data_IF_490614511777
#
_entry.id   IF_490614511777
#
_cell.length_a   1.000
_cell.length_b   1.000
_cell.length_c   1.000
_cell.angle_alpha   90.00
_cell.angle_beta   90.00
_cell.angle_gamma   90.00
#
_symmetry.space_group_name_H-M   'P 1'
#
loop_
_entity.id
_entity.type
_entity.pdbx_description
1 polymer ?
#
# COMPACT_ATOMS: atom_id res chain seq x y z
N UNK A 1 8.14 -47.15 28.94
CA UNK A 1 9.50 -46.07 28.25
C UNK A 1 9.86 -45.65 28.91
N UNK A 2 10.88 -45.23 30.13
CA UNK A 2 11.40 -44.15 30.30
C UNK A 2 12.31 -42.99 29.58
N UNK A 3 11.92 -42.29 28.93
CA UNK A 3 12.63 -41.96 27.46
C UNK A 3 13.37 -40.75 27.62
N UNK A 4 13.75 -40.80 29.25
CA UNK A 4 14.96 -39.98 30.01
C UNK A 4 14.44 -38.42 30.33
N UNK A 5 13.31 -37.79 29.61
CA UNK A 5 12.99 -36.40 29.27
C UNK A 5 12.95 -35.42 30.89
N UNK A 6 12.65 -36.15 31.62
CA UNK A 6 13.18 -35.64 33.17
C UNK A 6 14.88 -35.29 33.18
N UNK A 7 15.26 -36.28 32.35
CA UNK A 7 17.21 -35.95 32.57
C UNK A 7 17.36 -34.61 31.69
N UNK A 8 16.68 -35.03 30.30
CA UNK A 8 16.51 -34.03 29.53
C UNK A 8 16.21 -32.37 30.04
N UNK A 9 15.22 -32.45 30.45
CA UNK A 9 14.64 -30.94 30.96
C UNK A 9 15.79 -30.59 32.26
N UNK A 10 15.97 -31.23 32.92
CA UNK A 10 17.21 -30.85 34.37
C UNK A 10 18.57 -30.29 33.75
N UNK A 11 18.91 -31.50 32.32
CA UNK A 11 19.99 -30.95 31.66
C UNK A 11 19.89 -29.37 31.13
N UNK A 12 19.02 -29.29 30.19
CA UNK A 12 18.11 -27.48 29.72
C UNK A 12 17.65 -26.63 30.94
N UNK A 13 17.52 -26.97 31.73
CA UNK A 13 17.60 -26.24 33.06
C UNK A 13 19.12 -25.61 33.79
N UNK A 14 20.28 -26.62 33.48
CA UNK A 14 21.76 -26.36 34.20
C UNK A 14 22.38 -25.42 33.00
N UNK A 15 21.92 -25.60 31.61
CA UNK A 15 22.83 -25.51 30.89
C UNK A 15 22.42 -24.39 29.89
N UNK A 16 20.82 -23.95 30.15
CA UNK A 16 20.41 -22.91 29.26
C UNK A 16 19.51 -22.44 30.13
N UNK A 17 19.68 -22.33 31.21
CA UNK A 17 18.70 -21.43 31.67
C UNK A 17 17.41 -21.76 31.39
N UNK A 18 16.69 -22.90 31.09
CA UNK A 18 15.33 -22.85 30.25
C UNK A 18 15.03 -21.81 29.11
N UNK A 19 16.37 -21.14 28.55
CA UNK A 19 15.63 -20.75 27.61
C UNK A 19 15.25 -21.89 26.15
N UNK A 20 14.46 -20.89 25.73
CA UNK A 20 13.61 -21.78 24.68
C UNK A 20 14.23 -20.65 23.60
N UNK A 21 15.14 -21.42 22.34
CA UNK A 21 15.56 -20.70 21.84
C UNK A 21 14.37 -20.38 20.33
N UNK A 22 13.93 -18.92 20.13
CA UNK A 22 13.01 -18.54 19.13
C UNK A 22 13.51 -18.98 17.53
N UNK A 23 12.49 -19.82 16.75
CA UNK A 23 12.71 -20.06 14.92
C UNK A 23 13.69 -18.74 14.51
N UNK A 24 14.21 -17.75 14.79
CA UNK A 24 15.34 -16.85 14.30
C UNK A 24 16.46 -16.90 15.01
N UNK A 25 16.28 -16.99 16.09
CA UNK A 25 17.82 -17.57 16.75
C UNK A 25 18.32 -18.78 16.63
N UNK A 26 17.34 -20.13 16.92
CA UNK A 26 17.51 -21.01 15.43
C UNK A 26 18.67 -20.77 14.04
N UNK A 27 17.80 -20.04 13.44
CA UNK A 27 18.35 -19.84 12.39
C UNK A 27 19.66 -19.58 11.77
N UNK A 28 19.90 -18.25 12.92
CA UNK A 28 21.05 -18.12 12.95
C UNK A 28 21.91 -18.68 13.65
N UNK A 29 21.97 -20.06 14.52
CA UNK A 29 22.84 -21.00 15.04
C UNK A 29 23.23 -21.88 14.00
N UNK A 30 22.04 -22.20 13.28
CA UNK A 30 22.04 -23.06 12.04
C UNK A 30 23.35 -22.30 11.03
N UNK A 31 22.98 -21.17 10.87
CA UNK A 31 23.99 -20.56 9.93
C UNK A 31 25.53 -20.03 10.23
N UNK A 32 25.25 -20.06 11.60
CA UNK A 32 27.10 -19.89 12.50
C UNK A 32 27.62 -21.61 11.95
N UNK A 33 26.91 -22.52 12.55
CA UNK A 33 27.38 -23.87 12.15
C UNK A 33 27.57 -24.22 10.59
N UNK A 34 27.22 -23.54 9.70
CA UNK A 34 27.25 -23.95 8.43
C UNK A 34 28.64 -22.93 8.07
N UNK A 35 28.35 -21.93 8.01
CA UNK A 35 29.74 -21.03 8.21
C UNK A 35 30.88 -21.65 9.26
N UNK A 36 30.74 -22.36 9.91
CA UNK A 36 32.44 -22.75 10.95
C UNK A 36 32.41 -24.25 10.12
N UNK A 37 31.45 -25.30 9.30
CA UNK A 37 31.39 -26.34 9.07
C UNK A 37 32.20 -26.13 7.70
N UNK A 38 32.03 -24.85 6.89
CA UNK A 38 32.80 -24.76 5.63
C UNK A 38 33.73 -24.04 5.73
N UNK A 39 34.31 -23.25 6.79
CA UNK A 39 35.85 -23.04 6.62
C UNK A 39 36.56 -23.86 7.27
N UNK A 40 35.94 -25.92 7.47
CA UNK A 40 37.08 -26.78 7.97
C UNK A 40 37.81 -27.33 6.49
N UNK A 41 39.38 -27.52 6.66
CA UNK A 41 39.67 -28.24 5.78
C UNK A 41 38.87 -29.63 4.65
N UNK A 42 39.05 -29.50 3.38
CA UNK A 42 38.63 -30.71 2.87
C UNK A 42 38.56 -31.78 3.18
N UNK A 43 38.11 -32.92 3.38
CA UNK A 43 38.20 -34.34 3.67
C UNK A 43 39.36 -34.55 2.25
N UNK A 44 39.47 -34.86 0.86
CA UNK A 44 39.26 -34.94 -0.08
C UNK A 44 40.77 -34.22 -0.72
N UNK A 45 41.08 -32.68 -0.52
CA UNK A 45 42.38 -31.90 0.16
C UNK A 45 42.43 -31.19 0.77
N UNK A 46 43.37 -31.70 1.79
CA UNK A 46 43.55 -30.37 2.66
C UNK A 46 44.35 -29.30 2.75
N UNK A 47 44.34 -28.75 1.56
CA UNK A 47 45.31 -27.49 1.03
C UNK A 47 43.66 -26.62 1.08
N UNK A 48 42.44 -27.22 0.95
CA UNK A 48 41.60 -26.36 0.25
C UNK A 48 40.29 -25.60 1.69
N UNK A 49 39.67 -25.08 1.66
CA UNK A 49 38.43 -25.40 2.55
C UNK A 49 37.76 -25.91 1.46
N UNK A 50 36.51 -26.47 2.01
CA UNK A 50 35.23 -27.23 1.92
C UNK A 50 34.43 -25.68 1.25
N UNK A 51 34.31 -24.32 1.41
CA UNK A 51 33.45 -23.11 0.77
C UNK A 51 34.51 -22.84 -0.60
N UNK A 52 35.98 -23.10 -0.44
CA UNK A 52 36.90 -22.95 -1.99
C UNK A 52 36.28 -23.77 -2.88
N UNK A 53 36.27 -24.97 -2.27
CA UNK A 53 35.84 -26.11 -3.25
C UNK A 53 34.62 -25.70 -4.07
N UNK A 54 33.29 -25.94 -2.91
CA UNK A 54 31.61 -25.91 -3.28
C UNK A 54 32.07 -23.97 -4.26
N UNK A 55 32.56 -23.31 -4.16
CA UNK A 55 32.82 -21.83 -5.17
C UNK A 55 33.50 -22.53 -6.35
N UNK A 56 34.36 -23.42 -6.32
CA UNK A 56 34.85 -23.59 -7.46
C UNK A 56 34.11 -24.85 -8.50
N UNK A 57 32.72 -25.40 -8.16
CA UNK A 57 32.04 -25.90 -9.18
C UNK A 57 31.34 -25.09 -9.61
N UNK A 58 30.63 -25.04 -11.27
CA UNK A 58 30.64 -24.20 -11.93
C UNK A 58 28.88 -24.50 -11.44
N UNK A 59 28.41 -22.92 -11.13
CA UNK A 59 27.15 -23.18 -10.79
C UNK A 59 25.74 -22.70 -12.49
N UNK A 60 24.86 -24.08 -12.12
CA UNK A 60 23.96 -23.71 -13.38
C UNK A 60 22.98 -22.24 -13.03
N UNK A 61 22.79 -21.65 -14.33
CA UNK A 61 21.89 -20.35 -14.01
C UNK A 61 20.58 -21.07 -14.05
N UNK A 62 20.22 -21.25 -12.55
CA UNK A 62 18.52 -21.12 -12.23
C UNK A 62 17.76 -20.01 -12.09
N UNK A 63 16.58 -19.69 -12.51
CA UNK A 63 15.69 -18.99 -12.71
C UNK A 63 15.17 -19.10 -11.45
N UNK A 64 14.80 -18.36 -10.66
CA UNK A 64 14.78 -18.73 -9.13
C UNK A 64 12.81 -18.62 -9.58
N UNK A 65 12.74 -17.65 -10.56
CA UNK A 65 11.09 -17.27 -10.10
C UNK A 65 10.27 -18.80 -11.06
N UNK A 66 11.31 -19.26 -12.01
CA UNK A 66 10.37 -20.58 -12.41
C UNK A 66 10.56 -21.81 -11.23
N UNK A 67 11.45 -21.73 -10.60
CA UNK A 67 12.15 -22.82 -9.29
C UNK A 67 10.86 -22.79 -8.15
N UNK A 68 10.31 -20.98 -7.97
CA UNK A 68 9.57 -20.97 -7.17
C UNK A 68 8.20 -21.15 -7.85
N UNK A 69 7.64 -21.19 -8.89
CA UNK A 69 6.51 -21.60 -9.32
C UNK A 69 6.11 -23.17 -9.50
N UNK A 70 7.23 -23.81 -9.90
CA UNK A 70 7.36 -25.50 -9.68
C UNK A 70 7.50 -25.47 -8.16
N UNK A 71 7.77 -25.26 -7.21
CA UNK A 71 8.07 -26.22 -5.74
C UNK A 71 5.96 -24.94 -4.52
N UNK A 72 5.47 -24.62 -6.19
CA UNK A 72 4.25 -24.17 -5.42
C UNK A 72 2.96 -25.46 -5.01
N UNK A 73 2.53 -26.11 -3.93
CA UNK A 73 1.58 -26.36 -4.13
C UNK A 73 0.42 -26.18 -4.54
N UNK A 74 -0.49 -27.06 -4.75
CA UNK A 74 -2.11 -27.06 -6.18
C UNK A 74 -3.04 -26.78 -4.81
N UNK A 75 -3.97 -26.36 -4.94
CA UNK A 75 -5.45 -26.91 -4.56
C UNK A 75 -6.67 -26.36 -5.16
N UNK A 76 -7.44 -27.09 -4.89
CA UNK A 76 -8.79 -26.65 -5.60
C UNK A 76 -9.85 -25.80 -4.67
N UNK A 77 -9.79 -24.59 -5.07
CA UNK A 77 -10.96 -24.03 -4.36
C UNK A 77 -11.73 -23.59 -5.03
N UNK A 78 -13.26 -22.92 -4.01
CA UNK A 78 -14.21 -22.15 -5.19
C UNK A 78 -14.03 -20.54 -5.27
N UNK A 79 -14.25 -19.80 -6.02
CA UNK A 79 -14.27 -18.23 -5.74
C UNK A 79 -15.82 -18.11 -5.06
N UNK A 80 -15.60 -17.12 -4.74
CA UNK A 80 -17.39 -16.79 -4.20
C UNK A 80 -17.28 -15.22 -3.99
N UNK A 81 -18.79 -14.16 -4.34
CA UNK A 81 -18.58 -13.15 -4.41
C UNK A 81 -17.67 -12.12 -3.93
N UNK A 82 -17.00 -12.59 -2.43
CA UNK A 82 -15.63 -11.76 -2.12
C UNK A 82 -14.35 -12.05 -2.43
N UNK A 83 -14.43 -13.16 -3.07
CA UNK A 83 -12.56 -13.84 -3.07
C UNK A 83 -12.55 -14.98 -3.10
N UNK A 84 -11.55 -15.62 -2.61
CA UNK A 84 -11.30 -16.56 -2.53
C UNK A 84 -10.78 -17.01 -0.97
N UNK A 85 -11.50 -17.57 -0.47
CA UNK A 85 -11.08 -18.56 0.87
C UNK A 85 -10.04 -19.08 1.38
N UNK A 86 -8.88 -19.50 2.17
CA UNK A 86 -7.79 -20.47 1.94
C UNK A 86 -7.19 -20.30 3.30
N UNK A 87 -6.64 -21.64 3.96
CA UNK A 87 -6.62 -21.36 5.65
C UNK A 87 -6.82 -19.88 6.00
N UNK A 88 -8.39 -20.19 6.75
CA UNK A 88 -8.98 -18.29 7.18
C UNK A 88 -8.78 -17.51 6.92
N UNK A 89 -8.06 -17.14 5.85
CA UNK A 89 -7.53 -15.64 5.32
C UNK A 89 -8.21 -15.85 3.43
N UNK A 90 -8.64 -14.29 3.56
CA UNK A 90 -9.44 -14.10 2.57
C UNK A 90 -8.37 -13.66 1.66
N UNK A 91 -8.22 -13.65 0.04
CA UNK A 91 -7.50 -13.26 -1.02
C UNK A 91 -8.59 -12.83 -2.14
N UNK A 92 -8.19 -11.72 -2.55
CA UNK A 92 -8.68 -10.84 -3.37
C UNK A 92 -7.60 -10.35 -4.60
N UNK A 93 -8.37 -10.40 -5.85
CA UNK A 93 -7.94 -9.85 -6.94
C UNK A 93 -9.11 -9.22 -7.91
N UNK A 94 -8.75 -7.78 -8.38
CA UNK A 94 -10.00 -7.27 -9.52
C UNK A 94 -10.32 -8.50 -10.37
N UNK A 95 -9.53 -9.41 -10.88
CA UNK A 95 -10.34 -10.30 -12.08
C UNK A 95 -10.69 -11.08 -11.66
N UNK A 96 -11.02 -11.82 -10.62
CA UNK A 96 -12.21 -12.67 -10.27
C UNK A 96 -13.31 -12.09 -9.42
N UNK A 97 -13.22 -10.89 -9.02
CA UNK A 97 -14.68 -10.32 -9.15
C UNK A 97 -15.94 -10.48 -10.00
N UNK A 98 -16.87 -11.90 -9.00
CA UNK A 98 -18.14 -12.08 -9.90
C UNK A 98 -18.18 -13.41 -10.10
N UNK A 99 -16.43 -13.74 -10.36
CA UNK A 99 -16.62 -15.39 -10.49
C UNK A 99 -17.50 -16.49 -10.04
N UNK A 100 -17.99 -17.71 -10.61
CA UNK A 100 -18.27 -18.25 -9.16
C UNK A 100 -17.52 -19.78 -9.54
N UNK A 101 -17.22 -20.13 -10.01
CA UNK A 101 -16.27 -21.23 -10.40
C UNK A 101 -15.35 -21.58 -9.63
N UNK A 102 -15.48 -23.50 -9.80
CA UNK A 102 -13.54 -23.72 -9.23
C UNK A 102 -12.57 -23.54 -9.83
N UNK A 103 -11.54 -22.93 -9.02
CA UNK A 103 -10.23 -22.49 -9.24
C UNK A 103 -8.92 -23.33 -8.68
N UNK A 104 -7.88 -23.53 -9.08
CA UNK A 104 -6.56 -24.26 -9.03
C UNK A 104 -6.04 -22.75 -8.12
N UNK A 105 -5.66 -23.07 -7.13
CA UNK A 105 -4.29 -22.32 -6.22
C UNK A 105 -3.19 -23.05 -6.45
N UNK A 106 -2.23 -21.98 -6.56
CA UNK A 106 -1.06 -22.20 -6.70
C UNK A 106 -0.61 -21.30 -5.04
N UNK A 107 0.27 -21.96 -4.56
CA UNK A 107 0.74 -21.03 -3.07
C UNK A 107 2.16 -21.78 -2.19
N UNK A 108 2.98 -20.92 -2.25
CA UNK A 108 4.28 -20.59 -1.16
C UNK A 108 3.73 -21.20 0.47
N UNK A 109 3.96 -22.32 0.53
CA UNK A 109 3.88 -22.77 2.54
C UNK A 109 4.88 -21.76 2.97
N UNK A 110 5.70 -20.52 2.37
CA UNK A 110 6.53 -19.79 3.08
C UNK A 110 6.00 -18.44 2.81
N UNK A 111 4.98 -18.49 1.92
CA UNK A 111 4.53 -16.61 1.26
C UNK A 111 3.08 -17.03 1.27
N UNK A 112 2.73 -16.67 2.31
CA UNK A 112 0.61 -16.70 2.37
C UNK A 112 0.27 -15.36 1.83
N UNK A 113 1.36 -14.56 1.77
CA UNK A 113 0.68 -13.05 1.34
C UNK A 113 0.20 -12.89 -0.38
N UNK A 114 0.42 -13.71 -0.79
CA UNK A 114 -0.17 -14.04 -2.06
C UNK A 114 -0.30 -15.55 -2.74
N UNK A 115 -1.79 -15.65 -3.42
CA UNK A 115 -1.62 -16.82 -4.14
C UNK A 115 -1.82 -16.78 -5.75
N UNK A 116 -1.45 -17.82 -6.76
CA UNK A 116 -1.45 -17.77 -7.68
C UNK A 116 -2.97 -18.31 -8.17
N UNK A 117 -4.14 -17.62 -8.56
CA UNK A 117 -5.12 -18.44 -9.54
C UNK A 117 -4.94 -18.87 -10.66
N UNK A 118 -5.29 -19.87 -11.19
CA UNK A 118 -5.43 -20.50 -12.38
C UNK A 118 -7.07 -21.15 -12.87
N UNK A 119 -7.36 -21.22 -13.77
CA UNK A 119 -8.72 -21.89 -14.34
C UNK A 119 -8.26 -23.30 -14.00
N UNK A 120 -9.84 -23.99 -14.84
CA UNK A 120 -9.60 -25.68 -14.39
C UNK A 120 -9.01 -26.12 -15.86
N UNK A 121 -8.93 -25.69 -16.43
CA UNK A 121 -8.01 -25.62 -17.68
C UNK A 121 -6.49 -25.47 -17.51
N UNK A 122 -6.00 -24.94 -16.61
CA UNK A 122 -4.81 -24.53 -16.48
C UNK A 122 -3.71 -22.88 -16.50
N UNK A 123 -4.77 -22.50 -17.35
CA UNK A 123 -4.77 -21.18 -17.54
C UNK A 123 -4.70 -20.22 -15.99
N UNK A 124 -3.36 -18.96 -16.36
CA UNK A 124 -3.10 -18.39 -15.69
C UNK A 124 -4.58 -17.28 -15.56
N UNK A 125 -5.29 -16.94 -14.74
CA UNK A 125 -6.27 -15.60 -14.07
C UNK A 125 -5.60 -14.72 -13.79
N UNK A 126 -4.85 -14.85 -12.45
CA UNK A 126 -4.42 -13.47 -11.92
C UNK A 126 -3.98 -14.07 -10.61
N UNK A 127 -2.87 -12.72 -10.11
CA UNK A 127 -2.90 -12.99 -8.42
C UNK A 127 -3.24 -12.25 -7.64
N UNK A 128 -4.35 -13.22 -6.81
CA UNK A 128 -5.09 -12.60 -5.27
C UNK A 128 -3.97 -12.84 -4.43
N UNK A 129 -4.32 -11.41 -3.52
CA UNK A 129 -3.66 -10.37 -2.41
C UNK A 129 -4.48 -10.77 -1.04
N UNK A 130 -3.57 -11.57 0.05
CA UNK A 130 -3.90 -11.49 0.81
C UNK A 130 -5.01 -10.20 1.84
N UNK A 131 -6.18 -9.97 2.07
CA UNK A 131 -6.86 -8.90 2.93
C UNK A 131 -7.75 -9.27 4.40
N UNK A 132 -7.48 -8.28 4.93
CA UNK A 132 -8.00 -8.65 6.21
C UNK A 132 -9.80 -8.52 6.17
N UNK A 133 -10.36 -9.02 6.62
CA UNK A 133 -11.78 -9.29 7.03
C UNK A 133 -11.86 -8.00 8.28
N UNK A 134 -12.55 -6.97 7.55
CA UNK A 134 -12.63 -5.70 8.03
C UNK A 134 -14.40 -5.59 8.38
N UNK A 135 -15.27 -5.64 9.87
CA UNK A 135 -16.34 -5.38 9.95
C UNK A 135 -17.22 -3.83 9.60
N UNK A 136 -17.86 -3.32 9.13
CA UNK A 136 -18.49 -2.30 8.82
C UNK A 136 -18.25 -1.23 10.06
N UNK A 137 -19.12 -2.49 11.12
CA UNK A 137 -18.66 -1.68 12.47
C UNK A 137 -17.28 -0.78 12.69
N UNK A 138 -16.56 -1.33 12.42
CA UNK A 138 -14.83 -0.95 12.56
C UNK A 138 -15.07 0.87 12.61
N UNK A 139 -15.79 0.84 11.49
CA UNK A 139 -15.46 2.51 11.38
C UNK A 139 -15.77 3.20 12.83
N UNK A 140 -17.02 2.93 13.43
CA UNK A 140 -17.40 3.57 14.71
C UNK A 140 -16.51 2.98 16.12
N UNK A 141 -16.76 1.52 16.13
CA UNK A 141 -15.84 1.11 17.32
C UNK A 141 -14.68 0.31 17.21
N UNK A 142 -14.20 -0.08 16.05
CA UNK A 142 -12.87 -0.16 15.76
C UNK A 142 -11.65 0.43 16.53
N UNK A 143 -9.94 -0.27 16.41
CA UNK A 143 -8.97 0.45 16.90
C UNK A 143 -8.85 0.88 15.33
N UNK A 144 -8.10 1.80 15.91
CA UNK A 144 -7.43 3.36 14.55
C UNK A 144 -7.10 2.46 13.03
N UNK A 145 -5.75 1.26 13.34
CA UNK A 145 -5.94 0.62 12.46
C UNK A 145 -7.13 -0.14 11.66
N UNK A 146 -8.38 -0.62 12.13
CA UNK A 146 -9.15 -1.43 11.60
C UNK A 146 -10.14 -0.21 11.04
N UNK A 147 -10.03 0.90 11.18
CA UNK A 147 -10.91 2.21 10.52
C UNK A 147 -10.14 2.71 9.44
N UNK A 148 -9.05 2.99 9.85
CA UNK A 148 -8.15 2.92 8.56
C UNK A 148 -8.24 1.89 7.60
N UNK A 149 -8.31 0.75 7.75
CA UNK A 149 -8.51 -0.22 6.98
C UNK A 149 -9.53 -0.68 6.14
N UNK A 150 -10.49 -0.02 7.20
CA UNK A 150 -11.80 -0.31 6.27
C UNK A 150 -11.95 1.38 5.40
N UNK A 151 -11.43 2.24 5.85
CA UNK A 151 -11.91 3.09 4.65
C UNK A 151 -11.07 2.95 3.46
N UNK A 152 -9.23 2.42 3.71
CA UNK A 152 -8.92 1.97 2.54
C UNK A 152 -9.64 0.89 1.73
N UNK A 153 -10.11 -0.33 2.04
CA UNK A 153 -11.01 -1.00 1.30
C UNK A 153 -12.30 -0.34 0.64
N UNK A 154 -12.99 0.28 1.47
CA UNK A 154 -14.44 1.35 1.17
C UNK A 154 -13.95 1.71 -0.44
N UNK A 155 -12.94 2.70 0.02
CA UNK A 155 -12.35 3.57 -1.28
C UNK A 155 -11.74 2.57 -2.23
N UNK A 156 -11.30 1.85 -2.33
CA UNK A 156 -11.02 1.15 -3.59
C UNK A 156 -12.30 0.89 -4.26
N UNK A 157 -13.05 -0.12 -3.27
CA UNK A 157 -14.29 -0.74 -4.13
C UNK A 157 -15.20 0.45 -4.71
N UNK A 158 -15.11 1.71 -4.28
CA UNK A 158 -15.79 2.96 -5.19
C UNK A 158 -14.69 3.30 -6.51
N UNK A 159 -13.33 3.12 -6.20
CA UNK A 159 -12.78 3.26 -7.49
C UNK A 159 -12.73 2.29 -8.60
N UNK A 160 -13.03 0.82 -8.13
CA UNK A 160 -13.18 -0.07 -8.97
C UNK A 160 -14.50 -0.16 -9.63
N UNK A 161 -15.62 0.54 -8.83
CA UNK A 161 -16.90 1.03 -9.25
C UNK A 161 -16.66 1.85 -10.22
N UNK A 162 -16.28 2.75 -9.79
CA UNK A 162 -16.38 3.84 -10.67
C UNK A 162 -15.46 3.48 -12.15
N UNK A 163 -14.65 2.65 -12.07
CA UNK A 163 -13.56 2.48 -13.38
C UNK A 163 -14.58 1.65 -14.14
N UNK A 164 -15.21 0.86 -13.62
CA UNK A 164 -16.03 -0.23 -14.56
C UNK A 164 -17.66 0.65 -14.73
N UNK A 165 -17.90 1.37 -14.30
CA UNK A 165 -19.30 2.34 -14.80
C UNK A 165 -18.53 3.44 -16.16
N UNK A 166 -17.50 3.30 -16.32
CA UNK A 166 -16.61 4.66 -16.94
C UNK A 166 -16.35 3.64 -18.33
N UNK A 167 -16.24 2.68 -17.99
CA UNK A 167 -15.79 1.63 -19.03
C UNK A 167 -17.10 0.87 -20.00
N UNK A 168 -18.13 0.64 -19.33
CA UNK A 168 -19.50 0.33 -19.31
C UNK A 168 -19.78 1.99 -20.51
N UNK A 169 -19.84 3.10 -19.64
CA UNK A 169 -20.10 3.69 -20.65
C UNK A 169 -19.33 4.31 -21.73
N UNK A 170 -18.41 3.73 -21.61
CA UNK A 170 -17.44 4.05 -22.97
C UNK A 170 -17.76 3.30 -24.36
N UNK A 171 -17.96 1.83 -23.78
CA UNK A 171 -18.53 0.51 -24.73
C UNK A 171 -19.70 0.77 -24.95
N UNK A 172 -21.01 1.04 -24.29
CA UNK A 172 -22.44 0.80 -24.47
C UNK A 172 -22.80 1.92 -24.93
N UNK A 173 -23.53 2.25 -26.14
CA UNK A 173 -24.61 3.26 -26.27
C UNK A 173 -25.62 3.73 -24.97
N UNK A 174 -26.26 4.73 -24.48
CA UNK A 174 -26.92 5.03 -24.00
C UNK A 174 -28.48 4.62 -24.01
N UNK A 175 -28.86 4.51 -25.47
CA UNK A 175 -29.94 3.15 -25.49
C UNK A 175 -29.64 1.62 -25.16
N UNK A 176 -28.96 0.72 -25.14
CA UNK A 176 -28.56 -0.52 -24.59
C UNK A 176 -28.44 -0.35 -23.31
N UNK A 177 -28.55 0.35 -22.74
CA UNK A 177 -28.27 -0.05 -21.27
C UNK A 177 -29.75 0.24 -20.56
N UNK A 178 -30.51 -1.03 -21.01
CA UNK A 178 -31.50 -1.20 -20.08
C UNK A 178 -31.50 -1.72 -18.25
N UNK A 179 -30.59 -0.32 -17.69
CA UNK A 179 -30.72 -0.45 -16.13
C UNK A 179 -32.02 -0.98 -15.84
N UNK A 180 -31.51 -2.56 -15.19
CA UNK A 180 -32.85 -3.13 -14.18
C UNK A 180 -32.73 -2.00 -13.28
N UNK A 181 -33.81 -1.63 -12.51
CA UNK A 181 -34.36 -0.63 -11.34
C UNK A 181 -34.08 -1.87 -9.90
N UNK A 182 -32.90 -2.02 -9.84
CA UNK A 182 -32.58 -2.66 -8.73
C UNK A 182 -33.57 -1.50 -7.42
N UNK A 183 -34.50 -1.70 -7.14
CA UNK A 183 -34.68 -1.07 -5.86
C UNK A 183 -33.73 -1.06 -4.60
N UNK A 184 -33.70 0.32 -4.86
CA UNK A 184 -32.24 0.76 -3.46
C UNK A 184 -32.80 -0.04 -2.53
N UNK A 185 -32.32 -1.08 -1.77
CA UNK A 185 -32.20 -1.56 -0.46
C UNK A 185 -32.63 -0.18 0.93
N UNK A 186 -33.32 0.13 0.98
CA UNK A 186 -33.80 1.60 1.97
C UNK A 186 -32.18 1.46 3.12
N UNK A 187 -31.43 2.28 2.58
CA UNK A 187 -30.94 2.86 3.87
C UNK A 187 -30.99 3.37 5.12
N UNK A 188 -30.99 2.57 5.87
CA UNK A 188 -31.45 2.67 7.50
C UNK A 188 -30.96 4.00 7.56
N UNK A 189 -31.60 4.58 8.32
CA UNK A 189 -31.37 5.93 8.41
C UNK A 189 -30.49 6.42 9.87
N UNK A 190 -29.34 5.59 9.78
CA UNK A 190 -28.38 6.67 10.82
C UNK A 190 -28.88 8.06 10.42
N UNK A 191 -28.74 8.98 11.22
CA UNK A 191 -29.08 10.21 11.21
C UNK A 191 -27.59 10.62 11.16
N UNK A 192 -27.08 10.89 9.34
CA UNK A 192 -26.00 11.55 9.72
C UNK A 192 -26.17 12.90 10.09
N UNK A 193 -25.09 12.97 11.28
CA UNK A 193 -24.40 14.34 11.77
C UNK A 193 -23.63 14.85 10.42
N UNK A 194 -24.61 15.85 10.09
CA UNK A 194 -24.03 17.10 8.97
C UNK A 194 -22.74 17.29 9.25
N UNK A 195 -21.96 16.62 8.80
CA UNK A 195 -19.94 17.55 9.24
C UNK A 195 -20.13 17.89 8.17
N UNK A 196 -20.82 19.40 8.25
CA UNK A 196 -20.48 20.05 6.59
C UNK A 196 -18.96 20.08 6.63
N UNK A 197 -18.41 19.80 5.83
CA UNK A 197 -16.65 19.03 5.39
C UNK A 197 -16.61 20.94 5.16
N UNK A 198 -15.82 21.55 5.60
CA UNK A 198 -15.34 22.87 5.13
C UNK A 198 -15.25 22.70 3.72
N UNK A 199 -15.82 23.21 2.37
CA UNK A 199 -15.50 23.54 1.34
C UNK A 199 -14.11 24.20 1.63
N UNK A 200 -13.20 23.26 1.09
CA UNK A 200 -11.80 23.39 1.16
C UNK A 200 -11.54 24.52 0.15
N UNK A 201 -11.92 25.69 0.32
CA UNK A 201 -11.06 26.75 -0.25
C UNK A 201 -9.74 26.64 -1.43
N UNK A 202 -9.93 26.49 -2.57
CA UNK A 202 -9.07 26.66 -3.10
C UNK A 202 -7.59 27.63 -2.91
N UNK A 203 -6.36 27.02 -2.27
CA UNK A 203 -5.44 27.50 -2.11
C UNK A 203 -4.74 28.54 -3.29
N UNK A 204 -4.96 29.93 -3.71
CA UNK A 204 -4.57 30.20 -4.58
C UNK A 204 -3.17 30.16 -4.93
N UNK A 205 -2.53 30.08 -6.01
CA UNK A 205 -0.99 29.93 -6.43
C UNK A 205 -0.19 31.11 -6.21
N UNK A 206 0.80 31.05 -5.44
CA UNK A 206 1.29 32.85 -5.61
C UNK A 206 1.62 33.15 -6.79
N UNK A 207 1.72 32.87 -8.20
CA UNK A 207 1.42 33.26 -9.03
C UNK A 207 0.06 33.72 -9.04
N UNK A 208 -0.98 33.55 -8.97
CA UNK A 208 -2.03 33.44 -8.91
C UNK A 208 -3.26 34.96 -8.09
N UNK A 209 -2.20 34.30 -6.77
CA UNK A 209 -2.34 36.05 -6.18
C UNK A 209 -1.59 36.86 -6.29
N UNK A 210 -0.47 36.84 -7.03
CA UNK A 210 0.13 38.20 -7.77
C UNK A 210 -0.43 38.60 -8.87
N UNK A 211 -1.17 37.86 -9.83
CA UNK A 211 -2.04 38.00 -11.34
C UNK A 211 -3.39 39.34 -10.67
N UNK A 212 -3.92 38.67 -9.55
CA UNK A 212 -4.82 39.30 -9.00
C UNK A 212 -4.82 41.04 -8.20
N UNK A 213 -4.38 41.63 -9.30
CA UNK A 213 -4.27 42.80 -8.87
C UNK A 213 -5.54 43.53 -9.02
N UNK A 214 -5.96 44.26 -7.06
CA UNK A 214 -7.09 44.82 -6.80
C UNK A 214 -7.45 45.98 -7.15
N UNK A 215 -8.27 46.80 -7.68
CA UNK A 215 -8.44 48.62 -8.28
C UNK A 215 -8.40 49.31 -6.97
N UNK A 216 -7.27 49.90 -6.88
CA UNK A 216 -6.97 50.54 -5.89
C UNK A 216 -8.02 52.22 -5.72
N UNK A 217 -8.30 52.26 -4.90
CA UNK A 217 -9.24 53.81 -4.61
C UNK A 217 -7.93 54.94 -4.36
N UNK A 218 -7.13 54.81 -3.84
CA UNK A 218 -6.16 55.61 -3.14
C UNK A 218 -4.75 55.30 -4.02
N UNK A 219 -4.18 56.48 -3.53
CA UNK A 219 -2.51 56.16 -3.90
C UNK A 219 -1.49 55.59 -2.83
N UNK A 220 -2.31 55.90 -1.69
CA UNK A 220 -1.24 54.92 -0.82
C UNK A 220 -1.57 53.43 -0.35
N UNK A 221 -2.76 52.73 -0.81
CA UNK A 221 -3.05 51.26 -0.53
C UNK A 221 -2.53 50.68 -2.16
N UNK A 222 -2.25 51.70 -2.84
CA UNK A 222 -1.42 50.60 -4.11
C UNK A 222 0.46 51.03 -4.04
N UNK A 223 0.80 51.48 -2.91
CA UNK A 223 1.90 51.41 -2.53
C UNK A 223 2.05 50.46 -1.54
N UNK A 224 1.27 50.09 -0.27
CA UNK A 224 1.19 49.07 0.32
C UNK A 224 1.16 47.84 -0.14
N UNK A 225 0.70 47.15 -1.43
CA UNK A 225 0.02 46.75 -1.82
C UNK A 225 1.30 46.53 -3.17
N UNK A 226 2.08 46.79 -3.43
CA UNK A 226 3.35 46.72 -4.53
C UNK A 226 4.37 46.80 -3.51
N UNK A 227 4.24 46.86 -2.29
CA UNK A 227 5.41 46.99 -1.12
C UNK A 227 5.47 45.09 -0.89
N UNK A 228 4.04 44.85 -0.44
CA UNK A 228 3.62 43.78 -0.17
C UNK A 228 3.83 42.36 -0.98
N UNK A 229 3.53 43.19 -2.27
CA UNK A 229 3.33 41.62 -3.58
C UNK A 229 4.82 41.50 -4.48
N UNK A 230 5.47 42.84 -4.45
CA UNK A 230 6.28 42.99 -5.46
C UNK A 230 5.86 43.62 -6.53
N UNK A 231 7.13 44.70 -7.48
CA UNK A 231 6.75 45.06 -8.60
C UNK A 231 6.77 43.53 -9.47
N UNK A 232 5.63 43.44 -10.39
CA UNK A 232 5.53 42.75 -11.88
C UNK A 232 6.14 43.34 -13.17
N UNK A 233 5.65 44.95 -13.05
CA UNK A 233 5.70 45.81 -14.68
C UNK A 233 6.60 47.02 -14.35
N UNK A 234 7.12 47.36 -15.29
CA UNK A 234 8.46 48.27 -15.30
C UNK A 234 7.30 49.56 -14.55
N UNK A 235 6.44 49.60 -14.96
CA UNK A 235 5.60 51.00 -14.82
C UNK A 235 5.11 51.05 -13.51
N UNK A 236 5.21 50.03 -12.30
CA UNK A 236 4.82 49.94 -11.19
C UNK A 236 6.12 50.38 -10.98
N UNK A 237 7.46 50.25 -11.25
CA UNK A 237 8.83 50.72 -10.56
C UNK A 237 9.08 52.01 -10.58
N UNK A 238 8.28 52.63 -11.67
CA UNK A 238 8.36 53.85 -12.11
C UNK A 238 7.83 54.74 -11.05
N UNK A 239 6.50 54.52 -10.97
CA UNK A 239 5.51 54.74 -10.35
C UNK A 239 5.47 54.48 -8.47
N UNK A 240 6.55 53.85 -8.25
CA UNK A 240 6.87 53.77 -6.91
C UNK A 240 7.68 54.50 -6.95
N UNK A 241 8.77 54.72 -7.36
CA UNK A 241 10.09 56.00 -7.40
C UNK A 241 9.47 57.23 -7.31
N UNK A 242 8.22 57.70 -8.12
CA UNK A 242 7.42 58.90 -8.23
C UNK A 242 6.70 59.17 -6.90
N UNK A 243 6.24 58.09 -6.34
CA UNK A 243 5.07 58.30 -4.70
C UNK A 243 6.14 58.51 -3.89
N UNK A 244 7.51 57.92 -3.88
CA UNK A 244 8.13 57.91 -2.69
C UNK A 244 9.13 59.45 -2.81
N UNK A 245 8.88 59.90 -3.83
CA UNK A 245 9.17 61.42 -3.98
C UNK A 245 7.99 62.72 -4.02
N UNK A 246 6.53 61.84 -3.59
CA UNK A 246 5.73 62.82 -3.18
C UNK A 246 5.43 63.07 -1.89
N UNK A 247 4.68 64.35 -2.10
CA UNK A 247 4.37 65.17 -0.98
C UNK A 247 3.24 64.25 -0.51
N UNK A 248 2.54 63.39 -0.59
CA UNK A 248 1.70 62.53 -0.06
C UNK A 248 2.36 61.53 0.84
N UNK A 249 3.63 60.81 0.30
CA UNK A 249 4.27 59.86 0.82
C UNK A 249 5.15 60.52 2.59
N UNK A 250 5.65 61.54 1.85
CA UNK A 250 6.34 62.63 3.12
C UNK A 250 5.61 62.35 4.60
N UNK A 251 4.15 62.74 3.91
CA UNK A 251 3.08 63.81 4.72
C UNK A 251 2.96 61.63 6.00
N UNK A 252 2.28 60.53 5.08
CA UNK A 252 2.07 59.96 5.70
C UNK A 252 3.34 58.83 6.27
N UNK A 253 4.47 59.09 6.23
CA UNK A 253 5.47 57.83 6.54
C UNK A 253 6.37 58.33 7.10
N UNK A 254 7.17 59.51 6.82
CA UNK A 254 8.27 60.35 7.35
C UNK A 254 8.01 61.60 8.86
N UNK A 255 6.78 61.60 9.37
CA UNK A 255 6.31 62.18 10.19
C UNK A 255 6.12 61.75 11.53
#
# INVERSE_FOLDING_TARGET
>A
MKRGEKLHLKLHENETNNHIPTVQEVIKYINCWLEFHNKKPCPNDRSKSIQEMLNSVEKQHLNINILNTLMMKTECRTITKHGITFLNMHYRSEAILGLREQVFIRYSLFDLSKIFVYSAKGEFLCIAKRVQKVHPMANVLGTVKDMEEYKQQYKKQQQIKNRLVKQIKKNFTSDELQVLEIEQEQSIEIESIIEEKPKRERVKTAREQQMNRPIFTSNYEKYEWLMKNGCTNSDDRTWLTQYIRSDEYFNLYEN
#
